data_IF_396496363040
#
_entry.id   IF_396496363040
#
_cell.length_a   1.000
_cell.length_b   1.000
_cell.length_c   1.000
_cell.angle_alpha   90.00
_cell.angle_beta   90.00
_cell.angle_gamma   90.00
#
_symmetry.space_group_name_H-M   'P 1'
#
loop_
_entity.id
_entity.type
_entity.pdbx_description
1 polymer ?
#
# COMPACT_ATOMS: atom_id res chain seq x y z
N UNK A 1 -22.06 -2.04 15.59
CA UNK A 1 -20.44 -2.87 15.86
C UNK A 1 -20.07 -3.27 13.82
N UNK A 2 -19.23 -2.85 13.07
CA UNK A 2 -19.17 -2.63 11.75
C UNK A 2 -17.94 -3.22 11.28
N UNK A 3 -17.79 -4.09 10.74
CA UNK A 3 -16.80 -4.20 9.80
C UNK A 3 -16.10 -3.23 8.80
N UNK A 4 -14.79 -2.11 9.02
CA UNK A 4 -14.28 -1.70 7.75
C UNK A 4 -13.09 -1.52 6.83
N UNK A 5 -13.09 -2.25 5.45
CA UNK A 5 -12.63 -2.43 5.09
C UNK A 5 -11.62 -1.10 4.22
N UNK A 6 -10.98 -0.78 4.57
CA UNK A 6 -10.04 0.78 3.83
C UNK A 6 -9.18 0.64 2.80
N UNK A 7 -9.38 0.34 1.74
CA UNK A 7 -8.29 0.30 0.38
C UNK A 7 -7.53 1.42 0.31
N UNK A 8 -6.31 1.01 0.06
CA UNK A 8 -5.20 1.75 -0.09
C UNK A 8 -4.23 1.94 -0.74
N UNK A 9 -3.76 2.81 -1.42
CA UNK A 9 -2.42 2.81 -1.90
C UNK A 9 -1.40 3.34 -1.01
N UNK A 10 -0.01 3.14 -1.17
CA UNK A 10 0.92 2.98 -0.51
C UNK A 10 1.31 4.73 -0.85
N UNK A 11 1.40 5.45 -1.68
CA UNK A 11 2.00 6.54 -2.34
C UNK A 11 1.07 7.69 -2.38
N UNK A 12 -0.24 7.23 -1.97
CA UNK A 12 -1.60 8.61 -1.96
C UNK A 12 -1.48 8.90 -0.58
N UNK A 13 -0.95 10.44 -0.55
CA UNK A 13 -0.80 10.92 0.85
C UNK A 13 -2.52 11.25 1.37
N UNK A 14 -3.47 11.38 0.74
CA UNK A 14 -4.75 10.89 1.11
C UNK A 14 -5.09 9.82 1.68
N UNK A 15 -4.99 8.82 0.95
CA UNK A 15 -5.56 7.48 1.57
C UNK A 15 -4.11 7.68 2.71
N UNK A 16 -2.90 7.93 3.35
CA UNK A 16 -2.44 7.81 4.29
C UNK A 16 -3.01 8.54 5.70
N UNK A 17 -3.51 9.87 5.01
CA UNK A 17 -4.03 10.79 6.40
C UNK A 17 -5.35 9.73 6.80
N UNK A 18 -6.20 9.20 6.22
CA UNK A 18 -7.55 8.78 5.88
C UNK A 18 -7.38 7.27 6.82
N UNK A 19 -6.42 6.81 6.20
CA UNK A 19 -5.82 5.72 7.56
C UNK A 19 -5.51 5.93 8.81
N UNK A 20 -4.74 7.13 8.78
CA UNK A 20 -4.36 7.18 10.23
C UNK A 20 -5.65 7.93 11.12
N UNK A 21 -6.71 8.45 10.52
CA UNK A 21 -8.05 8.79 11.30
C UNK A 21 -8.58 7.74 11.53
N UNK A 22 -8.99 6.92 10.38
CA UNK A 22 -9.56 5.42 10.43
C UNK A 22 -9.34 4.68 11.72
N UNK A 23 -7.80 4.39 11.74
CA UNK A 23 -7.24 3.60 13.04
C UNK A 23 -7.33 4.40 14.36
N UNK A 24 -7.73 5.13 14.51
CA UNK A 24 -7.52 5.83 15.63
C UNK A 24 -9.00 5.85 16.02
N UNK A 25 -9.79 6.27 15.07
CA UNK A 25 -11.31 6.15 15.27
C UNK A 25 -11.36 5.01 15.87
N UNK A 26 -10.96 3.68 15.57
CA UNK A 26 -11.35 2.36 15.46
C UNK A 26 -11.05 2.07 17.04
N UNK A 27 -9.49 2.42 17.56
CA UNK A 27 -8.95 2.12 19.04
C UNK A 27 -9.73 2.38 20.04
N UNK A 28 -10.70 3.47 20.17
CA UNK A 28 -11.30 3.30 21.47
C UNK A 28 -12.97 3.28 21.19
N UNK A 29 -13.40 2.57 19.42
CA UNK A 29 -14.78 2.53 18.90
C UNK A 29 -15.11 1.32 18.41
N UNK A 30 -16.37 1.04 18.92
CA UNK A 30 -17.10 0.00 18.14
C UNK A 30 -16.97 -0.96 17.33
N UNK A 31 -15.76 -0.38 16.24
CA UNK A 31 -15.84 -1.12 14.63
C UNK A 31 -14.24 -1.46 14.55
N UNK A 32 -14.01 -2.25 13.70
CA UNK A 32 -13.04 -2.95 13.44
C UNK A 32 -12.22 -2.46 12.16
N UNK A 33 -11.42 -1.70 11.96
CA UNK A 33 -10.91 -1.29 10.91
C UNK A 33 -9.81 -2.53 10.35
N UNK A 34 -10.00 -2.47 9.20
CA UNK A 34 -8.94 -3.13 8.26
C UNK A 34 -8.20 -2.64 6.88
N UNK A 35 -6.83 -2.79 7.12
CA UNK A 35 -6.56 -2.23 5.63
C UNK A 35 -6.28 -3.18 4.42
N UNK A 36 -6.48 -2.69 3.36
CA UNK A 36 -6.33 -3.74 2.13
C UNK A 36 -5.71 -2.85 1.10
N UNK A 37 -5.18 -3.25 0.08
CA UNK A 37 -4.45 -3.11 -0.90
C UNK A 37 -4.94 -2.26 -2.14
N UNK A 38 -5.25 -1.39 -2.70
CA UNK A 38 -5.69 -0.78 -3.76
C UNK A 38 -3.88 -0.31 -4.48
N UNK A 39 -4.45 -0.25 -5.96
CA UNK A 39 -3.55 0.50 -6.82
C UNK A 39 -3.55 1.64 -7.43
N UNK A 40 -3.09 2.34 -7.19
CA UNK A 40 -3.51 4.22 -8.32
C UNK A 40 -2.77 3.70 -10.04
N UNK A 41 -2.03 2.84 -9.96
CA UNK A 41 -1.58 2.14 -11.05
C UNK A 41 -2.39 1.40 -11.87
N UNK A 42 -2.88 0.52 -11.74
CA UNK A 42 -4.51 -0.36 -11.39
C UNK A 42 -5.57 0.97 -12.21
N UNK A 43 -6.05 1.61 -10.87
CA UNK A 43 -7.07 2.71 -11.44
C UNK A 43 -6.48 3.73 -12.49
N UNK A 44 -5.43 4.24 -12.61
CA UNK A 44 -5.25 4.97 -14.04
C UNK A 44 -4.96 4.34 -15.58
N UNK A 45 -4.51 2.81 -15.20
CA UNK A 45 -4.82 2.06 -16.57
C UNK A 45 -5.62 2.35 -17.86
N UNK A 46 -5.38 2.30 -18.83
CA UNK A 46 -5.86 3.19 -19.90
C UNK A 46 -6.08 4.49 -19.83
N UNK A 47 -5.87 5.56 -18.53
CA UNK A 47 -6.25 6.85 -18.59
C UNK A 47 -4.95 7.28 -18.19
N UNK A 48 -5.19 8.82 -19.22
CA UNK A 48 -4.01 9.91 -19.66
C UNK A 48 -3.49 10.39 -18.38
N UNK A 49 -2.36 10.34 -18.23
CA UNK A 49 -1.38 10.82 -16.78
C UNK A 49 -0.63 12.02 -17.11
N UNK A 50 -0.78 12.89 -16.43
CA UNK A 50 -0.32 14.20 -16.62
C UNK A 50 1.08 14.28 -16.38
N UNK A 51 2.28 14.43 -16.84
CA UNK A 51 3.63 14.87 -16.49
C UNK A 51 4.27 14.65 -15.10
N UNK A 52 3.12 15.52 -14.42
CA UNK A 52 3.60 16.06 -13.03
C UNK A 52 2.54 14.76 -12.23
N UNK A 53 1.84 14.19 -12.44
CA UNK A 53 1.20 12.63 -11.52
C UNK A 53 2.12 11.37 -12.15
N UNK A 54 2.69 11.09 -13.36
CA UNK A 54 3.69 10.11 -13.93
C UNK A 54 4.14 9.33 -13.05
N UNK A 55 5.20 9.99 -12.19
CA UNK A 55 6.14 9.45 -11.44
C UNK A 55 5.20 9.00 -10.25
N UNK A 56 4.18 9.65 -9.41
CA UNK A 56 3.25 9.22 -8.59
C UNK A 56 2.82 7.48 -9.02
N UNK A 57 2.86 7.46 -10.18
CA UNK A 57 1.71 6.25 -10.92
C UNK A 57 3.04 5.20 -10.94
N UNK A 58 4.15 5.71 -11.37
CA UNK A 58 5.28 4.60 -11.57
C UNK A 58 5.23 4.26 -10.27
N UNK A 59 5.78 5.14 -9.34
CA UNK A 59 5.80 4.34 -7.48
C UNK A 59 4.78 3.73 -7.31
N UNK A 60 3.76 4.19 -7.27
CA UNK A 60 2.38 3.28 -7.37
C UNK A 60 2.58 1.82 -7.83
N UNK A 61 3.11 1.86 -8.95
CA UNK A 61 2.72 0.26 -9.37
C UNK A 61 4.00 -0.09 -9.09
N UNK A 62 5.42 -0.31 -8.72
CA UNK A 62 6.50 -0.98 -8.04
C UNK A 62 6.40 -0.76 -6.65
N UNK A 63 6.17 -0.27 -6.33
CA UNK A 63 5.88 -0.36 -4.73
C UNK A 63 4.63 -1.20 -4.49
N UNK A 64 3.46 -1.24 -5.25
CA UNK A 64 2.34 -2.46 -5.17
C UNK A 64 2.88 -3.39 -5.13
N UNK A 65 4.11 -4.00 -6.01
CA UNK A 65 4.49 -5.30 -6.11
C UNK A 65 5.06 -5.65 -4.86
N UNK A 66 5.97 -4.95 -3.80
CA UNK A 66 6.02 -5.44 -2.91
C UNK A 66 5.25 -5.37 -2.04
N UNK A 67 4.05 -5.01 -1.74
CA UNK A 67 3.06 -4.85 -0.78
C UNK A 67 2.31 -5.98 -1.25
N UNK A 68 2.01 -6.45 -2.43
CA UNK A 68 1.06 -7.35 -2.61
C UNK A 68 2.26 -8.76 -2.19
N UNK A 69 3.69 -8.88 -2.55
CA UNK A 69 4.51 -10.35 -2.40
C UNK A 69 4.96 -10.02 -0.38
N UNK A 70 4.20 -8.64 0.02
CA UNK A 70 4.35 -9.01 1.53
C UNK A 70 2.80 -9.44 1.92
N UNK A 71 1.78 -9.31 1.32
CA UNK A 71 0.47 -9.57 1.35
C UNK A 71 0.37 -11.04 1.14
N UNK A 72 0.45 -11.31 0.43
CA UNK A 72 0.59 -12.88 0.25
C UNK A 72 1.63 -13.72 0.91
N UNK A 73 2.60 -13.41 1.36
CA UNK A 73 3.27 -13.91 2.28
C UNK A 73 2.80 -13.89 3.81
N UNK A 74 2.25 -12.99 4.39
CA UNK A 74 2.39 -12.12 5.48
C UNK A 74 0.66 -11.84 6.07
N UNK A 75 -0.22 -12.08 5.30
CA UNK A 75 -2.13 -11.94 5.13
C UNK A 75 -2.04 -10.35 5.19
N UNK A 76 -3.18 -9.81 5.28
CA UNK A 76 -3.18 -8.41 5.40
C UNK A 76 -2.58 -7.63 6.74
N UNK A 77 -2.54 -8.28 7.84
CA UNK A 77 -1.73 -8.06 8.88
C UNK A 77 0.01 -7.26 8.58
N UNK A 78 0.18 -8.31 7.28
CA UNK A 78 1.64 -8.23 6.95
C UNK A 78 1.40 -6.73 5.93
N UNK A 79 0.48 -6.76 5.50
CA UNK A 79 -0.14 -5.51 4.45
C UNK A 79 0.13 -4.06 5.63
N UNK A 80 -1.01 -4.29 6.62
CA UNK A 80 -1.25 -3.06 7.39
C UNK A 80 0.35 -2.72 8.28
N UNK A 81 1.52 -3.48 8.53
CA UNK A 81 2.64 -3.49 9.44
C UNK A 81 3.30 -2.16 8.51
N UNK A 82 3.56 -2.56 6.92
CA UNK A 82 4.44 -2.61 6.24
C UNK A 82 4.18 -1.07 5.59
N UNK A 83 2.29 -0.70 5.54
CA UNK A 83 1.74 0.53 5.01
C UNK A 83 1.91 1.51 6.07
N UNK A 84 2.47 1.09 7.52
CA UNK A 84 3.07 1.81 8.75
C UNK A 84 4.08 2.45 8.06
N UNK A 85 5.33 1.21 8.53
CA UNK A 85 6.67 1.52 8.19
C UNK A 85 6.76 2.51 7.11
N UNK A 86 6.43 2.10 6.11
CA UNK A 86 7.01 2.66 5.01
C UNK A 86 6.00 4.25 4.30
N UNK A 87 4.97 4.10 5.01
CA UNK A 87 3.98 5.64 5.11
C UNK A 87 4.58 6.19 5.86
N UNK A 88 5.10 6.25 7.25
CA UNK A 88 5.60 7.38 7.81
C UNK A 88 6.87 7.76 7.19
N UNK A 89 7.89 7.32 6.23
CA UNK A 89 8.92 7.72 5.51
C UNK A 89 8.76 8.58 4.13
N UNK A 90 7.58 7.79 3.76
CA UNK A 90 7.42 8.89 2.82
C UNK A 90 6.27 9.79 2.94
N UNK A 91 5.22 9.70 3.77
CA UNK A 91 4.47 10.87 4.27
C UNK A 91 4.31 12.00 4.83
N UNK A 92 5.67 11.22 6.31
CA UNK A 92 5.67 12.36 7.13
C UNK A 92 6.58 12.42 7.13
N UNK A 93 8.01 11.87 7.01
CA UNK A 93 9.25 12.55 6.71
C UNK A 93 9.70 12.92 5.27
N UNK A 94 9.04 13.15 4.48
CA UNK A 94 9.26 13.11 2.73
C UNK A 94 10.69 12.46 2.20
N UNK A 95 10.92 11.18 2.50
CA UNK A 95 11.57 10.47 1.90
C UNK A 95 11.22 9.36 1.72
N UNK A 96 12.40 9.14 0.48
CA UNK A 96 11.95 8.23 -0.83
C UNK A 96 12.64 7.05 -0.31
N UNK A 97 11.80 6.15 -1.15
CA UNK A 97 11.38 4.24 -0.97
C UNK A 97 12.89 3.92 -2.11
N UNK A 98 13.89 4.24 -1.58
CA UNK A 98 14.81 3.62 -2.32
C UNK A 98 14.85 2.43 -1.99
N UNK A 99 15.73 1.36 -2.50
CA UNK A 99 16.00 -0.36 -2.04
C UNK A 99 16.25 -0.38 -1.17
N UNK A 100 17.25 0.22 -0.03
CA UNK A 100 18.00 0.26 1.03
C UNK A 100 16.51 0.57 2.04
N UNK A 101 16.01 1.98 2.12
CA UNK A 101 15.09 2.48 2.80
C UNK A 101 13.46 1.21 2.77
N UNK A 102 13.72 0.55 1.54
CA UNK A 102 12.42 -0.42 1.37
C UNK A 102 13.07 -1.83 2.32
N UNK A 103 13.83 -2.34 2.04
CA UNK A 103 14.35 -3.51 2.94
C UNK A 103 14.53 -2.47 4.35
N UNK A 104 14.54 -1.80 4.68
CA UNK A 104 14.70 -1.24 6.46
C UNK A 104 13.32 -1.48 6.58
N UNK A 105 12.08 -0.77 5.65
CA UNK A 105 10.97 -0.63 6.16
C UNK A 105 10.22 -2.14 5.85
N UNK A 106 10.33 -2.77 5.63
CA UNK A 106 9.95 -4.69 5.62
C UNK A 106 10.68 -4.93 6.86
N UNK A 107 12.10 -4.67 7.09
CA UNK A 107 12.70 -5.14 8.45
C UNK A 107 11.77 -5.01 9.71
N UNK A 108 11.80 -3.40 9.27
CA UNK A 108 10.87 -2.85 10.98
C UNK A 108 9.44 -3.48 10.27
N UNK A 109 8.71 -3.92 9.40
CA UNK A 109 7.49 -4.59 9.90
C UNK A 109 7.40 -5.58 9.95
N UNK A 110 8.65 -6.11 10.15
CA UNK A 110 9.06 -7.91 11.01
C UNK A 110 8.22 -9.14 9.48
N UNK A 111 8.87 -8.51 8.49
CA UNK A 111 8.81 -8.67 7.23
C UNK A 111 10.27 -9.04 6.38
N UNK A 112 10.64 -10.29 5.55
CA UNK A 112 11.92 -10.51 5.10
C UNK A 112 12.26 -9.40 4.36
N UNK A 113 13.51 -8.83 4.16
CA UNK A 113 14.25 -7.63 3.49
C UNK A 113 14.06 -8.16 2.34
N UNK A 114 14.32 -9.31 1.51
CA UNK A 114 14.70 -9.50 0.70
C UNK A 114 13.47 -9.20 0.01
N UNK A 115 12.53 -9.23 0.10
CA UNK A 115 10.79 -9.11 -0.87
C UNK A 115 11.20 -7.41 -1.76
N UNK A 116 11.91 -6.63 -1.18
CA UNK A 116 12.41 -5.60 -1.57
C UNK A 116 12.82 -5.70 -3.45
N UNK A 117 13.52 -7.15 -3.79
CA UNK A 117 13.39 -7.25 -4.86
C UNK A 117 12.07 -7.34 -6.07
N UNK A 118 11.70 -7.20 -5.72
CA UNK A 118 9.61 -7.55 -6.17
C UNK A 118 9.38 -6.14 -6.97
N UNK A 119 10.41 -4.84 -6.69
CA UNK A 119 9.86 -3.48 -7.13
C UNK A 119 10.27 -3.63 -8.43
N UNK A 120 10.93 -4.77 -8.98
CA UNK A 120 10.93 -4.28 -10.66
C UNK A 120 10.74 -5.59 -11.44
N UNK A 121 9.85 -6.60 -10.40
CA UNK A 121 9.29 -7.84 -10.97
C UNK A 121 8.07 -7.72 -11.84
N UNK A 122 7.62 -7.91 -12.74
CA UNK A 122 6.18 -7.28 -13.50
C UNK A 122 5.29 -8.86 -13.12
N UNK A 123 5.85 -9.82 -13.12
CA UNK A 123 5.04 -11.05 -12.54
C UNK A 123 4.50 -11.21 -11.54
N UNK A 124 4.43 -9.87 -10.79
CA UNK A 124 3.83 -9.46 -9.46
C UNK A 124 2.32 -8.75 -9.60
N UNK A 125 2.43 -8.01 -11.45
CA UNK A 125 0.94 -7.24 -11.82
C UNK A 125 -0.12 -8.20 -11.44
N UNK A 126 -0.14 -9.32 -11.93
CA UNK A 126 -1.42 -9.64 -12.17
C UNK A 126 -1.98 -9.67 -10.25
N UNK A 127 -1.09 -10.03 -9.49
CA UNK A 127 -0.93 -10.46 -8.09
C UNK A 127 -1.82 -8.98 -7.16
N UNK A 128 -1.53 -7.71 -8.03
CA UNK A 128 -1.57 -5.97 -7.78
C UNK A 128 -2.77 -6.17 -8.31
N UNK A 129 -3.02 -6.20 -9.36
CA UNK A 129 -4.89 -6.26 -9.91
C UNK A 129 -6.09 -6.98 -9.32
N UNK A 130 -5.51 -8.13 -8.76
CA UNK A 130 -6.31 -9.38 -7.95
C UNK A 130 -6.59 -8.62 -6.77
N UNK A 131 -6.04 -7.91 -6.09
CA UNK A 131 -5.79 -7.59 -4.99
C UNK A 131 -6.45 -5.66 -4.67
N UNK A 132 -6.50 -5.12 -6.02
CA UNK A 132 -7.25 -3.92 -6.07
C UNK A 132 -8.49 -4.19 -6.52
N UNK A 133 -9.02 -5.43 -7.48
CA UNK A 133 -10.17 -5.44 -7.90
C UNK A 133 -11.28 -5.57 -6.64
N UNK A 134 -11.07 -6.22 -5.40
CA UNK A 134 -11.92 -5.88 -4.36
C UNK A 134 -11.97 -4.35 -3.83
N UNK A 135 -11.51 -3.29 -4.07
CA UNK A 135 -12.00 -1.93 -3.76
C UNK A 135 -13.03 -1.58 -5.09
N UNK A 136 -13.39 -2.18 -5.88
CA UNK A 136 -14.39 -1.89 -7.07
C UNK A 136 -15.97 -2.43 -6.82
N UNK A 137 -15.83 -3.71 -6.11
CA UNK A 137 -16.47 -4.68 -5.47
C UNK A 137 -17.65 -4.21 -4.71
N UNK A 138 -16.95 -3.17 -3.68
CA UNK A 138 -18.04 -2.90 -2.03
C UNK A 138 -18.87 -1.76 -2.69
N UNK A 139 -19.96 -2.09 -3.89
CA UNK A 139 -21.20 -1.25 -3.91
C UNK A 139 -22.07 -1.63 -3.89
#
# INVERSE_FOLDING_TARGET
>A
MADIDLYLDPVCPFAWVSSRWLLAAAQDGPHTARLRQMSLAVLNEGHDVDADHRPMIERSRRLGRVFAAATATGGPEAFARLYDTAGNRLHVHGQDLGPAALAESLSAAGLDPALARYTDDTGLDSAVTGAAAGSSDSG
#
